data_IF_726324576101
#
_entry.id   IF_726324576101
#
_cell.length_a   1.000
_cell.length_b   1.000
_cell.length_c   1.000
_cell.angle_alpha   90.00
_cell.angle_beta   90.00
_cell.angle_gamma   90.00
#
_symmetry.space_group_name_H-M   'P 1'
#
loop_
_entity.id
_entity.type
_entity.pdbx_description
1 polymer ?
#
# COMPACT_ATOMS: atom_id res chain seq x y z
N UNK A 1 28.74 48.25 20.22
CA UNK A 1 27.99 48.50 18.97
C UNK A 1 28.83 47.69 17.92
N UNK A 2 28.59 46.35 17.64
CA UNK A 2 27.79 45.52 16.83
C UNK A 2 26.77 44.09 17.22
N UNK A 3 25.70 44.56 16.79
CA UNK A 3 24.90 43.48 17.24
C UNK A 3 24.96 42.47 16.46
N UNK A 4 24.19 41.26 17.04
CA UNK A 4 23.57 39.71 16.63
C UNK A 4 23.75 39.35 15.16
N UNK A 5 24.65 37.81 15.57
CA UNK A 5 23.77 37.09 14.40
C UNK A 5 23.50 35.53 15.27
N UNK A 6 22.07 35.71 15.99
CA UNK A 6 21.81 34.68 16.73
C UNK A 6 21.46 33.39 15.47
N UNK A 7 22.54 32.29 15.39
CA UNK A 7 22.30 31.24 14.58
C UNK A 7 21.48 29.93 15.23
N UNK A 8 19.82 30.19 15.86
CA UNK A 8 19.26 29.09 16.16
C UNK A 8 18.88 28.35 14.98
N UNK A 9 19.43 27.37 14.22
CA UNK A 9 18.86 26.27 13.47
C UNK A 9 17.92 25.66 14.09
N UNK A 10 17.16 25.40 14.85
CA UNK A 10 16.21 24.60 15.56
C UNK A 10 16.01 23.83 14.51
N UNK A 11 16.63 22.69 13.88
CA UNK A 11 16.41 21.63 13.40
C UNK A 11 15.00 21.20 13.67
N UNK A 12 13.98 20.53 12.83
CA UNK A 12 12.83 20.35 12.67
C UNK A 12 12.72 18.68 12.66
N UNK A 13 13.00 18.27 13.59
CA UNK A 13 12.66 16.45 13.37
C UNK A 13 11.66 16.46 13.01
N UNK A 14 11.81 16.26 11.92
CA UNK A 14 10.15 15.32 10.98
C UNK A 14 10.23 14.16 12.17
N UNK A 15 8.69 14.02 12.93
CA UNK A 15 8.30 13.21 13.63
C UNK A 15 7.60 12.18 11.65
N UNK A 16 8.48 11.08 11.79
CA UNK A 16 7.94 10.34 11.25
C UNK A 16 7.25 9.33 11.79
N UNK A 17 5.95 9.77 11.17
CA UNK A 17 4.43 9.33 11.46
C UNK A 17 4.38 8.36 11.40
N UNK A 18 4.75 6.63 11.83
CA UNK A 18 3.93 5.54 11.76
C UNK A 18 3.10 5.85 11.39
N UNK A 19 2.32 5.17 10.19
CA UNK A 19 1.12 4.78 9.96
C UNK A 19 0.52 3.83 10.23
N UNK A 20 -0.01 4.13 11.21
CA UNK A 20 -1.11 2.85 12.12
C UNK A 20 -2.30 3.03 11.86
N UNK A 21 -2.46 1.82 10.69
CA UNK A 21 -3.76 2.04 10.28
C UNK A 21 -4.75 1.09 11.02
N UNK A 22 -5.50 1.73 12.08
CA UNK A 22 -6.61 0.93 12.76
C UNK A 22 -7.87 0.20 11.80
N UNK A 23 -8.29 -0.60 12.24
CA UNK A 23 -9.34 -1.44 11.47
C UNK A 23 -10.89 -0.42 11.24
N UNK A 24 -11.52 -0.19 10.25
CA UNK A 24 -12.67 0.81 10.19
C UNK A 24 -11.73 2.05 9.84
N UNK A 25 -10.39 2.00 9.83
CA UNK A 25 -9.58 3.44 8.96
C UNK A 25 -10.38 3.41 7.46
N UNK A 26 -10.19 4.97 6.83
CA UNK A 26 -10.24 4.71 5.54
C UNK A 26 -9.27 4.55 4.55
N UNK A 27 -8.99 4.05 3.81
CA UNK A 27 -7.92 3.76 2.79
C UNK A 27 -8.10 5.16 1.82
N UNK A 28 -7.17 5.72 2.18
CA UNK A 28 -6.88 6.68 0.99
C UNK A 28 -6.28 6.49 -0.64
N UNK A 29 -6.39 7.19 -1.14
CA UNK A 29 -6.06 7.20 -2.72
C UNK A 29 -4.75 6.92 -2.54
N UNK A 30 -4.17 5.77 -3.36
CA UNK A 30 -2.57 5.51 -3.93
C UNK A 30 -2.41 5.59 -5.06
N UNK A 31 -0.93 5.55 -5.81
CA UNK A 31 -0.64 5.11 -7.07
C UNK A 31 0.34 3.97 -7.40
N UNK A 32 -0.29 2.89 -8.03
CA UNK A 32 0.39 1.71 -8.42
C UNK A 32 1.41 1.59 -9.81
N UNK A 33 1.85 0.59 -10.02
CA UNK A 33 2.81 0.53 -11.11
C UNK A 33 1.43 -0.85 -11.84
N UNK A 34 1.15 -0.65 -12.92
CA UNK A 34 0.90 -2.20 -13.88
C UNK A 34 2.45 -2.46 -13.88
N UNK A 35 1.75 -3.97 -14.78
CA UNK A 35 2.48 -4.84 -15.15
C UNK A 35 3.42 -4.45 -16.35
N UNK A 36 3.12 -3.73 -16.65
CA UNK A 36 3.48 -2.97 -17.89
C UNK A 36 4.24 -1.37 -17.67
N UNK A 37 4.45 -1.30 -16.65
CA UNK A 37 4.84 -0.25 -15.82
C UNK A 37 3.97 1.51 -16.02
N UNK A 38 2.74 1.24 -16.32
CA UNK A 38 1.93 2.04 -16.70
C UNK A 38 1.52 2.45 -14.86
N UNK A 39 1.36 3.67 -14.69
CA UNK A 39 0.55 4.44 -12.95
C UNK A 39 -0.94 3.95 -13.41
N UNK A 40 -1.46 3.37 -12.24
CA UNK A 40 -3.00 3.57 -11.97
C UNK A 40 -3.12 3.76 -10.46
N UNK A 41 -4.14 4.49 -10.52
CA UNK A 41 -4.68 5.18 -9.29
C UNK A 41 -5.45 3.72 -8.73
N UNK A 42 -5.41 3.83 -7.29
CA UNK A 42 -6.12 2.59 -6.76
C UNK A 42 -7.87 2.45 -6.26
N UNK A 43 -8.15 4.17 -6.57
CA UNK A 43 -9.38 4.27 -7.33
C UNK A 43 -10.04 4.01 -8.57
N UNK A 44 -9.14 3.56 -9.24
CA UNK A 44 -9.36 2.89 -10.89
C UNK A 44 -9.64 1.80 -10.16
N UNK A 45 -8.90 0.90 -9.68
CA UNK A 45 -8.82 -0.50 -9.77
C UNK A 45 -10.46 -0.96 -8.40
N UNK A 46 -10.45 -0.50 -7.34
CA UNK A 46 -11.29 -0.82 -6.60
C UNK A 46 -12.67 -1.09 -6.35
N UNK A 47 -13.40 -1.94 -6.39
CA UNK A 47 -15.06 -2.35 -6.09
C UNK A 47 -15.32 -1.66 -4.68
N UNK A 48 -17.01 -2.42 -4.51
CA UNK A 48 -17.35 -1.67 -3.11
C UNK A 48 -16.79 -2.84 -2.51
N UNK A 49 -16.44 -3.88 -2.39
CA UNK A 49 -15.26 -4.43 -1.26
C UNK A 49 -14.42 -5.05 -2.25
N UNK A 50 -12.85 -4.47 -1.56
CA UNK A 50 -11.97 -5.25 -2.51
C UNK A 50 -11.06 -5.56 -1.32
N UNK A 51 -10.14 -6.61 -1.84
CA UNK A 51 -9.00 -7.26 -0.93
C UNK A 51 -8.02 -6.76 -1.80
N UNK A 52 -7.13 -6.18 -0.72
CA UNK A 52 -5.63 -5.87 -1.05
C UNK A 52 -4.55 -7.03 -0.61
N UNK A 53 -3.85 -7.40 -1.66
CA UNK A 53 -2.88 -8.66 -0.94
C UNK A 53 -1.21 -7.83 -1.42
N UNK A 54 -0.87 -7.74 -0.56
CA UNK A 54 0.93 -7.53 -0.42
C UNK A 54 1.87 -8.95 -0.85
N UNK A 55 2.49 -9.22 -2.00
CA UNK A 55 2.99 -10.54 -1.99
C UNK A 55 4.17 -9.95 -2.30
N UNK A 56 4.69 -11.33 -2.47
CA UNK A 56 6.25 -11.17 -3.29
C UNK A 56 6.12 -12.59 -4.29
N UNK A 57 6.68 -12.80 -5.45
CA UNK A 57 6.74 -13.17 -6.49
C UNK A 57 8.28 -14.22 -6.13
N UNK A 58 9.23 -13.72 -5.50
CA UNK A 58 10.57 -14.54 -5.25
C UNK A 58 10.47 -15.02 -4.14
N UNK A 59 9.60 -14.44 -2.91
CA UNK A 59 9.34 -15.56 -1.27
C UNK A 59 9.05 -16.60 -1.04
N UNK A 60 9.67 -17.47 -1.17
CA UNK A 60 8.96 -19.04 -1.21
C UNK A 60 7.98 -19.26 0.11
N UNK A 61 7.89 -17.82 1.31
CA UNK A 61 6.99 -18.12 2.15
C UNK A 61 5.88 -16.69 1.87
N UNK A 62 6.13 -16.57 0.74
CA UNK A 62 4.84 -15.92 0.24
C UNK A 62 4.25 -16.61 -0.86
N UNK A 63 5.16 -17.64 -1.67
CA UNK A 63 4.36 -18.32 -2.52
C UNK A 63 4.28 -19.51 -2.35
N UNK A 64 4.23 -19.89 -0.57
CA UNK A 64 3.40 -20.90 0.06
C UNK A 64 1.82 -20.73 -0.05
N UNK A 65 1.27 -19.33 0.56
CA UNK A 65 -0.33 -19.03 0.37
C UNK A 65 -0.77 -19.05 -0.99
N UNK A 66 0.08 -19.32 -1.98
CA UNK A 66 -0.57 -18.97 -3.31
C UNK A 66 -1.93 -19.86 -3.92
N UNK A 67 -2.17 -20.95 -2.94
CA UNK A 67 -3.31 -22.09 -3.58
C UNK A 67 -3.96 -21.30 -2.54
N UNK A 68 -3.91 -20.89 -1.30
CA UNK A 68 -4.80 -19.89 -0.19
C UNK A 68 -5.09 -18.39 -1.04
N UNK A 69 -5.25 -18.14 -1.73
CA UNK A 69 -5.07 -17.03 -2.27
C UNK A 69 -5.72 -17.60 -3.57
N UNK A 70 -5.80 -18.40 -4.22
CA UNK A 70 -6.72 -18.99 -4.99
C UNK A 70 -7.75 -19.30 -4.56
N UNK A 71 -8.15 -19.76 -3.81
CA UNK A 71 -9.13 -20.46 -3.25
C UNK A 71 -9.71 -18.98 -2.88
N UNK A 72 -9.18 -18.09 -2.18
CA UNK A 72 -10.09 -16.88 -1.87
C UNK A 72 -10.86 -16.13 -3.16
N UNK A 73 -9.96 -16.05 -4.10
CA UNK A 73 -10.27 -15.31 -5.30
C UNK A 73 -11.49 -16.49 -6.03
N UNK A 74 -11.66 -17.44 -6.17
CA UNK A 74 -12.91 -18.52 -6.49
C UNK A 74 -13.83 -18.25 -5.77
N UNK A 75 -14.05 -18.20 -4.33
CA UNK A 75 -14.82 -18.30 -3.81
C UNK A 75 -15.64 -17.02 -3.61
N UNK A 76 -15.06 -15.58 -4.03
CA UNK A 76 -15.83 -14.56 -3.65
C UNK A 76 -15.42 -13.52 -4.70
N UNK A 77 -14.29 -13.75 -5.96
CA UNK A 77 -14.66 -13.13 -7.32
C UNK A 77 -15.92 -12.74 -7.89
N UNK A 78 -16.85 -14.20 -8.13
CA UNK A 78 -18.17 -13.78 -8.80
C UNK A 78 -19.31 -13.44 -7.59
N UNK A 79 -18.70 -12.95 -6.33
CA UNK A 79 -19.32 -12.44 -5.47
C UNK A 79 -19.19 -10.73 -5.56
N UNK A 80 -18.64 -10.16 -6.21
CA UNK A 80 -17.71 -9.06 -6.33
C UNK A 80 -16.96 -8.15 -5.68
N UNK A 81 -16.42 -9.39 -5.50
CA UNK A 81 -14.85 -8.88 -4.79
C UNK A 81 -14.21 -8.99 -5.80
N UNK A 82 -13.58 -7.38 -5.51
CA UNK A 82 -12.05 -6.86 -6.37
C UNK A 82 -11.19 -7.45 -5.40
N UNK A 83 -10.11 -8.41 -6.31
CA UNK A 83 -8.42 -8.58 -5.79
C UNK A 83 -7.73 -7.72 -6.00
N UNK A 84 -6.89 -7.15 -5.52
CA UNK A 84 -5.74 -6.51 -6.03
C UNK A 84 -4.85 -7.30 -5.35
N UNK A 85 -3.75 -7.76 -6.19
CA UNK A 85 -2.17 -8.41 -5.71
C UNK A 85 -1.41 -7.26 -6.13
N UNK A 86 -0.39 -6.57 -4.76
CA UNK A 86 0.69 -6.07 -4.95
C UNK A 86 1.38 -6.64 -5.15
N UNK A 87 2.70 -6.68 -5.93
CA UNK A 87 4.10 -7.42 -5.44
C UNK A 87 5.23 -6.24 -4.76
N UNK A 88 5.03 -6.02 -3.00
CA UNK A 88 5.75 -4.84 -2.34
C UNK A 88 7.20 -4.88 -2.86
N UNK A 89 7.74 -6.29 -3.47
CA UNK A 89 9.58 -5.71 -3.82
C UNK A 89 9.46 -4.88 -5.25
N UNK A 90 8.44 -4.96 -5.94
CA UNK A 90 8.68 -4.24 -6.87
C UNK A 90 7.95 -2.95 -7.27
#
# INVERSE_FOLDING_TARGET
MLARIGLAALGMATLAFGQDFKVGSPVSDFSLQQLDGAPVQFSALKGNVTVVMFISVQCPVSNSYNDRMTALYQDYSSKGVKFIAINANR
#
